data_IF_892636000957
#
_entry.id   IF_892636000957
#
_cell.length_a   1.000
_cell.length_b   1.000
_cell.length_c   1.000
_cell.angle_alpha   90.00
_cell.angle_beta   90.00
_cell.angle_gamma   90.00
#
_symmetry.space_group_name_H-M   'P 1'
#
loop_
_entity.id
_entity.type
_entity.pdbx_description
1 polymer ?
#
# COMPACT_ATOMS: atom_id res chain seq x y z
N UNK A 1 -41.44 -58.06 27.73
CA UNK A 1 -42.45 -58.10 25.84
C UNK A 1 -42.61 -56.64 25.70
N UNK A 2 -41.61 -56.90 24.19
CA UNK A 2 -41.68 -55.07 23.87
C UNK A 2 -43.12 -55.23 22.69
N UNK A 3 -43.96 -54.07 22.68
CA UNK A 3 -44.69 -53.79 22.01
C UNK A 3 -44.14 -52.88 20.69
N UNK A 4 -44.30 -53.32 19.50
CA UNK A 4 -43.83 -52.40 18.40
C UNK A 4 -45.15 -52.21 17.88
N UNK A 5 -45.46 -50.74 17.81
CA UNK A 5 -46.50 -49.89 17.02
C UNK A 5 -46.32 -49.34 16.09
N UNK A 6 -46.74 -49.16 14.91
CA UNK A 6 -46.69 -48.28 13.10
C UNK A 6 -47.39 -47.18 13.39
N UNK A 7 -46.93 -45.56 13.66
CA UNK A 7 -47.70 -44.58 13.76
C UNK A 7 -47.54 -43.78 12.19
N UNK A 8 -48.12 -43.42 11.48
CA UNK A 8 -48.16 -42.23 10.34
C UNK A 8 -48.54 -40.84 10.81
N UNK A 9 -47.03 -40.31 10.93
CA UNK A 9 -47.17 -38.94 11.69
C UNK A 9 -46.77 -37.91 9.71
N UNK A 10 -47.95 -36.89 10.39
CA UNK A 10 -47.55 -36.33 8.81
C UNK A 10 -46.90 -34.99 9.43
N UNK A 11 -45.59 -34.77 8.61
CA UNK A 11 -44.97 -33.62 8.85
C UNK A 11 -44.97 -32.62 7.63
N UNK A 12 -45.06 -31.10 8.75
CA UNK A 12 -45.13 -30.08 7.86
C UNK A 12 -43.65 -28.88 7.90
N UNK A 13 -43.08 -29.71 8.32
CA UNK A 13 -41.85 -28.57 8.78
C UNK A 13 -40.53 -29.33 8.72
N UNK A 14 -39.61 -29.20 7.98
CA UNK A 14 -38.03 -29.91 8.02
C UNK A 14 -37.10 -28.75 9.11
N UNK A 15 -36.85 -29.21 10.53
CA UNK A 15 -35.48 -28.92 11.00
C UNK A 15 -33.81 -29.46 10.37
N UNK A 16 -33.59 -28.49 9.93
CA UNK A 16 -32.01 -28.91 9.35
C UNK A 16 -30.88 -27.56 10.22
N UNK A 17 -29.62 -28.33 10.70
CA UNK A 17 -28.70 -27.39 11.07
C UNK A 17 -27.81 -26.88 10.05
N UNK A 18 -27.65 -25.81 9.63
CA UNK A 18 -26.94 -25.51 8.29
C UNK A 18 -25.25 -25.67 8.82
N UNK A 19 -24.42 -26.42 8.33
CA UNK A 19 -22.93 -26.56 8.47
C UNK A 19 -22.68 -25.28 7.52
N UNK A 20 -21.44 -24.88 8.68
CA UNK A 20 -20.52 -23.85 8.53
C UNK A 20 -19.33 -24.05 8.09
N UNK A 21 -19.48 -23.21 7.42
CA UNK A 21 -17.79 -22.73 6.36
C UNK A 21 -17.15 -21.39 6.95
N UNK A 22 -15.97 -21.42 7.80
CA UNK A 22 -15.26 -20.09 7.96
C UNK A 22 -13.67 -20.02 7.36
N UNK A 23 -13.84 -19.41 6.42
CA UNK A 23 -12.60 -18.73 5.93
C UNK A 23 -12.02 -18.39 6.97
N UNK A 24 -11.11 -18.03 7.53
CA UNK A 24 -10.32 -17.20 8.44
C UNK A 24 -9.00 -17.00 8.11
N UNK A 25 -8.27 -15.48 8.06
CA UNK A 25 -7.39 -15.18 7.34
C UNK A 25 -6.31 -14.28 7.87
N UNK A 26 -5.06 -14.85 8.32
CA UNK A 26 -4.00 -14.09 8.94
C UNK A 26 -3.62 -12.99 8.03
N UNK A 27 -3.97 -12.02 8.95
CA UNK A 27 -3.51 -10.51 8.01
C UNK A 27 -2.24 -10.31 8.61
N UNK A 28 -1.64 -10.57 9.88
CA UNK A 28 -0.16 -10.32 10.16
C UNK A 28 0.80 -11.14 8.78
N UNK A 29 0.06 -12.43 8.46
CA UNK A 29 0.97 -13.21 7.93
C UNK A 29 0.95 -12.66 6.43
N UNK A 30 -0.65 -11.90 6.03
CA UNK A 30 -0.88 -11.86 4.56
C UNK A 30 0.70 -10.74 4.66
N UNK A 31 0.29 -9.89 5.11
CA UNK A 31 1.07 -8.59 5.62
C UNK A 31 2.82 -8.94 5.33
N UNK A 32 2.66 -9.72 6.37
CA UNK A 32 4.50 -10.39 5.95
C UNK A 32 5.04 -10.77 4.66
N UNK A 33 3.78 -11.87 3.75
CA UNK A 33 3.85 -12.23 2.81
C UNK A 33 4.49 -11.35 1.79
N UNK A 34 3.49 -10.27 1.92
CA UNK A 34 3.30 -8.91 0.96
C UNK A 34 5.36 -8.28 1.19
N UNK A 35 5.86 -8.15 2.40
CA UNK A 35 6.84 -7.63 2.77
C UNK A 35 7.56 -8.74 1.82
N UNK A 36 8.04 -9.91 2.26
CA UNK A 36 8.57 -10.63 1.51
C UNK A 36 9.04 -10.77 -0.22
N UNK A 37 7.79 -10.79 -0.69
CA UNK A 37 7.54 -11.04 -1.75
C UNK A 37 7.81 -9.42 -2.34
N UNK A 38 7.86 -8.25 -2.03
CA UNK A 38 7.90 -6.95 -2.69
C UNK A 38 8.98 -6.99 -2.03
N UNK A 39 9.93 -7.43 -1.39
CA UNK A 39 11.41 -6.85 -1.20
C UNK A 39 12.17 -7.24 -2.10
N UNK A 40 12.69 -6.28 -2.62
CA UNK A 40 14.21 -6.86 -2.94
C UNK A 40 15.74 -5.39 -3.27
N UNK A 41 16.49 -5.69 -3.85
CA UNK A 41 17.54 -4.51 -3.52
C UNK A 41 17.97 -3.77 -4.53
N UNK A 42 18.47 -3.00 -5.11
CA UNK A 42 19.03 -2.15 -6.25
C UNK A 42 20.29 -2.02 -6.39
N UNK A 43 20.93 -2.30 -7.20
CA UNK A 43 22.60 -1.86 -7.26
C UNK A 43 22.53 -0.29 -7.22
N UNK A 44 23.62 0.34 -6.08
CA UNK A 44 23.52 1.70 -6.85
C UNK A 44 24.94 1.77 -7.76
N UNK A 45 24.68 3.02 -8.16
CA UNK A 45 26.05 3.34 -9.28
C UNK A 45 26.89 3.82 -8.89
N UNK A 46 27.19 4.02 -7.37
CA UNK A 46 28.61 4.30 -7.22
C UNK A 46 28.97 3.07 -5.92
N UNK A 47 28.71 2.15 -6.53
CA UNK A 47 28.99 0.59 -6.01
C UNK A 47 29.19 0.33 -4.34
N UNK A 48 28.94 1.33 -3.55
CA UNK A 48 29.16 1.13 -2.20
C UNK A 48 27.84 1.17 -1.57
N UNK A 49 26.47 1.50 -1.94
CA UNK A 49 25.37 1.39 -1.38
C UNK A 49 24.21 0.53 -1.91
N UNK A 50 23.52 -0.71 -1.15
CA UNK A 50 22.34 -1.47 -1.53
C UNK A 50 21.63 -0.70 -0.95
N UNK A 51 20.12 -0.24 -2.30
CA UNK A 51 19.05 0.76 -1.97
C UNK A 51 17.99 -0.31 -1.91
N UNK A 52 17.65 -0.34 -0.70
CA UNK A 52 16.18 -1.68 -0.31
C UNK A 52 15.14 -0.72 -1.01
N UNK A 53 14.05 -1.93 -1.49
CA UNK A 53 13.30 -1.20 -1.80
C UNK A 53 11.80 -2.10 -1.60
N UNK A 54 10.88 -1.61 -1.89
CA UNK A 54 9.62 -2.73 -1.55
C UNK A 54 8.57 -2.51 -2.82
N UNK A 55 8.58 -3.09 -3.65
CA UNK A 55 7.72 -3.19 -4.46
C UNK A 55 6.40 -3.34 -4.63
N UNK A 56 5.63 -3.00 -3.29
CA UNK A 56 4.24 -2.84 -3.72
C UNK A 56 3.11 -2.61 -4.65
N UNK A 57 2.09 -3.31 -4.57
CA UNK A 57 1.28 -2.88 -5.52
C UNK A 57 0.23 -1.91 -5.10
N UNK A 58 0.34 -0.76 -6.19
CA UNK A 58 -0.42 0.84 -5.57
C UNK A 58 -1.53 0.68 -5.03
N UNK A 59 -2.68 -0.48 -4.71
CA UNK A 59 -3.54 -0.50 -4.12
C UNK A 59 -3.37 -0.82 -2.94
N UNK A 60 -2.42 -1.47 -2.30
CA UNK A 60 -1.93 -1.92 -1.39
C UNK A 60 -0.93 -1.29 -0.49
N UNK A 61 -0.23 -0.31 -1.29
CA UNK A 61 1.03 0.62 -0.62
C UNK A 61 0.59 1.65 0.60
N UNK A 62 1.43 2.08 1.13
CA UNK A 62 0.93 2.58 2.18
C UNK A 62 0.51 4.37 2.11
N UNK A 63 1.62 4.58 1.17
CA UNK A 63 1.72 6.27 1.17
C UNK A 63 1.99 5.70 -0.31
N UNK A 64 1.22 6.35 -1.26
CA UNK A 64 0.71 6.35 -2.68
C UNK A 64 1.28 7.15 -3.74
N UNK A 65 2.19 8.42 -3.08
CA UNK A 65 2.76 9.36 -3.97
C UNK A 65 3.70 10.20 -2.88
N UNK A 66 4.96 10.35 -2.67
CA UNK A 66 5.57 11.50 -2.43
C UNK A 66 6.14 12.85 -3.66
N UNK A 67 5.78 13.86 -2.93
CA UNK A 67 6.01 15.12 -3.82
C UNK A 67 7.57 15.99 -3.14
N UNK A 68 8.20 15.88 -4.27
CA UNK A 68 9.72 16.64 -4.05
C UNK A 68 9.71 17.61 -4.70
N UNK A 69 9.90 18.79 -4.29
CA UNK A 69 10.48 20.45 -4.52
C UNK A 69 12.21 19.46 -4.57
N UNK A 70 12.56 20.23 -5.49
CA UNK A 70 14.01 20.05 -6.02
C UNK A 70 14.99 20.70 -5.57
N UNK A 71 14.53 21.88 -5.04
CA UNK A 71 15.15 22.98 -5.01
C UNK A 71 14.12 23.46 -3.64
N UNK A 72 15.30 23.88 -2.53
CA UNK A 72 14.00 24.29 -1.23
C UNK A 72 14.32 26.35 -1.54
N UNK A 73 13.31 26.72 -2.18
CA UNK A 73 12.66 27.80 -2.72
C UNK A 73 11.58 27.39 -2.50
N UNK A 74 10.51 29.20 -1.77
CA UNK A 74 9.38 29.05 -1.64
C UNK A 74 8.35 28.68 -2.85
N UNK A 75 9.31 29.35 -4.02
CA UNK A 75 7.87 29.14 -5.53
C UNK A 75 7.80 27.62 -5.46
N UNK A 76 8.89 26.83 -5.27
CA UNK A 76 8.27 24.94 -5.48
C UNK A 76 7.97 24.96 -4.75
N UNK A 77 7.69 25.22 -3.02
CA UNK A 77 7.44 24.40 -1.84
C UNK A 77 5.67 25.09 -1.94
N UNK A 78 5.27 26.29 -2.62
CA UNK A 78 4.19 26.62 -3.00
C UNK A 78 3.61 25.95 -3.71
N UNK A 79 4.09 25.44 -5.01
CA UNK A 79 4.20 24.25 -6.51
C UNK A 79 3.33 22.97 -5.38
N UNK A 80 4.86 22.64 -4.65
CA UNK A 80 4.33 21.23 -4.55
C UNK A 80 3.13 20.96 -3.09
N UNK A 81 2.73 22.25 -2.23
CA UNK A 81 1.43 22.46 -1.62
C UNK A 81 0.18 22.38 -2.35
N UNK A 82 0.60 22.93 -3.72
CA UNK A 82 -0.92 22.78 -4.43
C UNK A 82 -0.80 21.46 -4.94
N UNK A 83 -0.29 20.78 -5.37
CA UNK A 83 0.20 19.15 -5.70
C UNK A 83 -0.15 18.26 -4.87
N UNK A 84 -0.13 18.83 -3.39
CA UNK A 84 -0.51 18.00 -2.70
C UNK A 84 -1.92 18.59 -1.99
N UNK A 85 -2.52 19.26 -2.52
CA UNK A 85 -4.18 20.03 -1.52
C UNK A 85 -4.37 18.91 -3.32
N UNK A 86 -4.26 19.09 -4.42
CA UNK A 86 -5.40 18.32 -5.21
C UNK A 86 -5.22 16.80 -5.63
N UNK A 87 -3.88 16.56 -4.55
CA UNK A 87 -4.16 15.02 -4.38
C UNK A 87 -4.74 14.65 -2.92
N UNK A 88 -4.95 15.39 -2.36
CA UNK A 88 -6.09 15.13 -1.29
C UNK A 88 -7.25 15.29 -1.47
N UNK A 89 -7.96 15.96 -2.45
CA UNK A 89 -8.99 16.48 -3.00
C UNK A 89 -9.47 15.12 -4.15
N UNK A 90 -8.67 14.37 -4.78
CA UNK A 90 -8.30 13.21 -5.23
C UNK A 90 -8.60 11.94 -4.65
N UNK A 91 -8.69 12.04 -2.78
CA UNK A 91 -8.39 11.03 -1.88
C UNK A 91 -7.06 10.37 -2.01
N UNK A 92 -6.17 10.87 -2.30
CA UNK A 92 -4.87 10.02 -2.74
C UNK A 92 -3.63 10.19 -1.49
N UNK A 93 -3.48 9.42 -0.40
CA UNK A 93 -2.81 9.09 0.10
C UNK A 93 -1.12 9.36 -0.21
N UNK A 94 -0.73 10.65 0.54
CA UNK A 94 0.76 11.42 -0.15
C UNK A 94 1.61 12.03 0.94
N UNK A 95 2.76 12.17 0.33
CA UNK A 95 4.02 13.07 1.53
C UNK A 95 4.28 14.21 0.94
N UNK A 96 4.96 15.34 1.60
CA UNK A 96 5.69 16.08 0.71
C UNK A 96 7.46 16.01 1.58
N UNK A 97 8.06 15.72 0.86
CA UNK A 97 9.49 15.64 1.33
C UNK A 97 10.05 16.61 1.00
N UNK A 98 10.62 17.90 1.69
CA UNK A 98 11.28 19.18 1.71
C UNK A 98 12.56 18.83 2.43
N UNK A 99 13.60 17.72 2.70
CA UNK A 99 14.30 17.35 3.24
C UNK A 99 15.78 17.78 2.43
N UNK A 100 16.68 18.50 3.13
CA UNK A 100 17.54 19.37 1.99
C UNK A 100 18.53 18.28 2.05
N UNK A 101 18.20 17.14 1.86
CA UNK A 101 19.40 15.92 0.96
C UNK A 101 18.81 15.59 -0.67
N UNK A 102 20.35 15.81 -1.42
CA UNK A 102 20.19 14.89 -2.48
C UNK A 102 18.81 14.79 -2.67
N UNK A 103 18.16 14.96 -4.36
CA UNK A 103 17.22 14.03 -4.81
C UNK A 103 17.28 12.42 -4.96
N UNK A 104 18.31 11.74 -5.32
CA UNK A 104 18.57 10.44 -5.12
C UNK A 104 18.67 9.83 -3.53
N UNK A 105 18.73 10.68 -2.72
CA UNK A 105 18.85 9.94 -1.15
C UNK A 105 17.29 10.18 -0.86
N UNK A 106 16.76 11.12 -1.13
CA UNK A 106 15.11 11.34 -1.31
C UNK A 106 14.21 10.03 -2.00
N UNK A 107 14.64 9.85 -3.21
CA UNK A 107 14.06 8.62 -3.84
C UNK A 107 14.54 7.14 -2.67
N UNK A 108 15.60 6.99 -2.75
CA UNK A 108 15.69 6.13 -2.21
C UNK A 108 14.99 5.64 -0.35
N UNK A 109 15.01 6.40 0.23
CA UNK A 109 14.03 6.38 1.55
C UNK A 109 12.97 6.32 1.00
N UNK A 110 12.51 6.82 0.10
CA UNK A 110 10.44 6.75 -0.22
C UNK A 110 10.83 5.31 -0.75
N UNK A 111 11.81 4.79 -1.51
CA UNK A 111 11.53 3.34 -2.48
C UNK A 111 11.45 2.37 -1.37
N UNK A 112 12.74 2.90 -0.35
CA UNK A 112 12.66 1.66 1.06
C UNK A 112 11.44 2.11 1.95
N UNK A 113 10.39 3.09 1.94
CA UNK A 113 8.90 2.56 2.41
C UNK A 113 7.60 2.43 1.23
N UNK A 114 8.32 2.14 0.02
CA UNK A 114 7.09 1.10 -0.89
C UNK A 114 6.04 2.25 -1.19
N UNK A 115 6.58 3.03 -1.48
CA UNK A 115 5.94 4.36 -2.16
C UNK A 115 6.02 4.22 -4.16
N UNK A 116 4.97 4.16 -4.59
CA UNK A 116 5.46 3.65 -6.27
C UNK A 116 5.20 5.00 -7.07
N UNK A 117 5.26 6.09 -6.58
CA UNK A 117 5.08 7.30 -7.24
C UNK A 117 5.63 8.29 -6.19
N UNK A 118 6.38 9.20 -7.52
CA UNK A 118 7.54 10.44 -7.00
C UNK A 118 6.92 11.47 -8.47
N UNK A 119 6.38 12.56 -7.55
CA UNK A 119 6.40 13.69 -7.83
C UNK A 119 7.65 14.74 -7.57
N UNK A 120 8.37 15.11 -8.83
CA UNK A 120 9.41 16.13 -8.53
C UNK A 120 9.17 16.92 -9.31
N UNK A 121 8.93 18.40 -8.35
CA UNK A 121 9.03 19.74 -8.99
C UNK A 121 10.31 20.07 -9.40
N UNK A 122 10.59 20.67 -10.64
CA UNK A 122 11.82 21.24 -10.95
C UNK A 122 11.45 22.46 -11.87
N UNK A 123 12.37 23.26 -12.31
CA UNK A 123 12.36 24.23 -12.67
C UNK A 123 12.26 23.76 -14.76
N UNK A 124 11.65 24.35 -15.32
CA UNK A 124 11.37 24.42 -16.64
C UNK A 124 12.28 25.15 -17.01
N UNK A 125 13.72 24.44 -17.08
CA UNK A 125 14.63 25.04 -18.00
C UNK A 125 14.53 24.18 -19.74
N UNK A 126 13.81 24.68 -20.29
CA UNK A 126 13.85 24.80 -21.64
C UNK A 126 15.12 24.86 -22.28
N UNK A 127 15.72 24.07 -22.72
CA UNK A 127 16.74 24.17 -23.76
C UNK A 127 16.49 24.90 -25.01
#
# INVERSE_FOLDING_TARGET
MVKISKEKKKEHQRVFTPSVIEPSFGIGRIIYCLFEHSYYTRASKAGNEQLNVFAFPSIVAPIKCTVFPLVQNQKYEDIAKDISKSLTVAGISHKIDITGTSIGKRYARTDELGVPFAITVDTTRRL
#
